data_IF_070860678331
#
_entry.id   IF_070860678331
#
_cell.length_a   1.000
_cell.length_b   1.000
_cell.length_c   1.000
_cell.angle_alpha   90.00
_cell.angle_beta   90.00
_cell.angle_gamma   90.00
#
_symmetry.space_group_name_H-M   'P 1'
#
loop_
_entity.id
_entity.type
_entity.pdbx_description
1 polymer ?
#
# COMPACT_ATOMS: atom_id res chain seq x y z
N UNK A 1 -5.56 -25.17 -10.19
CA UNK A 1 -4.03 -24.61 -9.78
C UNK A 1 -3.46 -24.90 -8.21
N UNK A 2 -4.56 -24.93 -7.35
CA UNK A 2 -4.13 -24.77 -6.06
C UNK A 2 -3.54 -26.13 -5.28
N UNK A 3 -3.93 -27.11 -5.82
CA UNK A 3 -2.86 -28.19 -5.39
C UNK A 3 -1.75 -28.61 -6.07
N UNK A 4 -1.71 -27.94 -7.56
CA UNK A 4 -0.83 -28.33 -8.04
C UNK A 4 0.58 -27.26 -7.54
N UNK A 5 0.06 -26.16 -7.11
CA UNK A 5 1.45 -25.23 -6.88
C UNK A 5 1.28 -25.95 -4.99
N UNK A 6 0.32 -26.38 -4.57
CA UNK A 6 1.40 -26.91 -3.50
C UNK A 6 1.97 -28.36 -3.86
N UNK A 7 1.50 -28.95 -4.91
CA UNK A 7 2.74 -30.33 -5.08
C UNK A 7 4.29 -29.36 -5.50
N UNK A 8 3.97 -28.39 -6.33
CA UNK A 8 5.10 -27.61 -6.70
C UNK A 8 6.01 -27.03 -5.81
N UNK A 9 5.59 -26.53 -4.63
CA UNK A 9 6.01 -25.88 -3.43
C UNK A 9 6.35 -27.23 -2.04
N UNK A 10 5.50 -27.88 -2.19
CA UNK A 10 5.41 -28.52 -0.80
C UNK A 10 6.47 -30.50 -1.40
N UNK A 11 6.47 -30.68 -2.36
CA UNK A 11 6.75 -31.82 -2.57
C UNK A 11 7.70 -31.51 -3.61
N UNK A 12 8.30 -30.50 -4.60
CA UNK A 12 9.42 -30.30 -5.25
C UNK A 12 10.53 -29.40 -4.65
N UNK A 13 9.63 -28.89 -3.52
CA UNK A 13 11.09 -27.60 -3.29
C UNK A 13 10.73 -26.70 -3.95
N UNK A 14 9.90 -25.95 -4.94
CA UNK A 14 9.88 -24.33 -5.87
C UNK A 14 9.29 -23.70 -4.61
N UNK A 15 10.44 -22.80 -4.28
CA UNK A 15 11.05 -21.73 -3.08
C UNK A 15 9.80 -20.40 -4.15
N UNK A 16 10.10 -19.55 -3.40
CA UNK A 16 9.27 -18.19 -4.02
C UNK A 16 8.02 -18.38 -4.78
N UNK A 17 7.89 -19.48 -4.85
CA UNK A 17 6.15 -19.89 -6.44
C UNK A 17 5.54 -19.04 -5.74
N UNK A 18 5.04 -17.98 -6.50
CA UNK A 18 3.43 -17.48 -6.37
C UNK A 18 2.80 -18.26 -7.69
N UNK A 19 1.19 -17.92 -6.98
CA UNK A 19 0.25 -18.45 -7.91
C UNK A 19 -1.02 -16.85 -8.20
N UNK A 20 -1.52 -16.28 -8.91
CA UNK A 20 -3.03 -15.68 -8.66
C UNK A 20 -3.31 -16.57 -9.91
N UNK A 21 -4.72 -17.01 -9.40
CA UNK A 21 -5.57 -18.40 -10.32
C UNK A 21 -4.64 -19.06 -11.76
N UNK A 22 -4.62 -18.61 -12.65
CA UNK A 22 -3.90 -19.17 -13.55
C UNK A 22 -2.09 -18.80 -14.20
N UNK A 23 -2.00 -17.77 -13.37
CA UNK A 23 -0.72 -16.94 -13.68
C UNK A 23 0.28 -17.48 -12.64
N UNK A 24 1.36 -18.28 -12.75
CA UNK A 24 3.06 -18.60 -11.81
C UNK A 24 3.53 -17.56 -12.39
N UNK A 25 4.01 -17.07 -11.30
CA UNK A 25 5.36 -16.50 -10.77
C UNK A 25 6.29 -16.63 -9.98
N UNK A 26 8.12 -16.52 -10.01
CA UNK A 26 8.77 -16.21 -9.14
C UNK A 26 9.69 -15.54 -9.37
N UNK A 27 11.19 -15.64 -8.38
CA UNK A 27 12.84 -14.56 -8.63
C UNK A 27 13.04 -16.37 -8.62
N UNK A 28 14.21 -16.37 -9.20
CA UNK A 28 15.49 -16.87 -9.17
C UNK A 28 16.98 -15.72 -9.10
N UNK A 29 17.87 -16.80 -9.17
CA UNK A 29 18.97 -15.92 -9.57
C UNK A 29 19.50 -15.96 -10.91
N UNK A 30 20.46 -15.00 -11.49
CA UNK A 30 20.59 -15.68 -12.99
C UNK A 30 21.49 -16.54 -13.31
N UNK A 31 22.52 -16.97 -12.95
CA UNK A 31 23.19 -18.36 -13.24
C UNK A 31 22.47 -19.40 -12.56
N UNK A 32 21.08 -20.00 -12.05
CA UNK A 32 20.34 -21.31 -11.95
C UNK A 32 19.40 -21.47 -13.03
N UNK A 33 20.00 -21.30 -14.02
CA UNK A 33 19.10 -21.72 -14.97
C UNK A 33 19.22 -23.28 -15.99
N UNK A 34 18.35 -23.77 -16.29
CA UNK A 34 18.06 -24.92 -16.95
C UNK A 34 17.39 -24.85 -18.20
N UNK A 35 18.13 -25.86 -19.07
CA UNK A 35 17.20 -26.33 -20.96
C UNK A 35 16.02 -27.05 -20.90
N UNK A 36 15.29 -26.16 -20.94
CA UNK A 36 13.92 -27.29 -20.98
C UNK A 36 13.61 -27.68 -22.46
N UNK A 37 13.57 -28.68 -22.99
CA UNK A 37 13.86 -29.41 -23.87
C UNK A 37 12.62 -29.61 -24.73
N UNK A 38 11.47 -29.16 -24.43
CA UNK A 38 10.25 -29.14 -25.26
C UNK A 38 10.17 -27.84 -26.07
N UNK A 39 10.81 -26.88 -25.25
CA UNK A 39 10.86 -25.53 -25.66
C UNK A 39 12.40 -25.01 -26.55
N UNK A 40 13.03 -25.83 -26.26
CA UNK A 40 14.80 -26.02 -26.58
C UNK A 40 15.11 -24.21 -26.87
N UNK A 41 14.96 -23.99 -24.96
CA UNK A 41 14.82 -22.90 -24.07
C UNK A 41 15.73 -23.01 -22.99
N UNK A 42 16.49 -21.97 -22.73
CA UNK A 42 17.02 -21.91 -21.02
C UNK A 42 16.25 -20.88 -20.55
N UNK A 43 15.90 -21.52 -19.14
CA UNK A 43 15.17 -21.05 -17.98
C UNK A 43 15.20 -21.17 -16.75
N UNK A 44 14.50 -20.52 -15.74
CA UNK A 44 14.87 -20.54 -14.64
C UNK A 44 14.81 -22.25 -14.13
N UNK A 45 15.43 -22.71 -13.34
CA UNK A 45 15.51 -24.30 -13.03
C UNK A 45 14.36 -24.33 -12.28
N UNK A 46 14.21 -23.36 -11.60
CA UNK A 46 12.14 -23.06 -10.46
C UNK A 46 11.32 -23.52 -11.41
N UNK A 47 11.77 -22.62 -12.94
CA UNK A 47 10.40 -22.47 -14.03
C UNK A 47 10.22 -24.00 -14.76
N UNK A 48 11.89 -24.55 -15.32
CA UNK A 48 12.06 -25.43 -15.61
C UNK A 48 10.93 -27.11 -15.16
N UNK A 49 11.32 -26.96 -13.27
CA UNK A 49 10.73 -27.96 -12.92
C UNK A 49 8.94 -27.70 -12.55
N UNK A 50 8.47 -26.38 -12.46
CA UNK A 50 7.22 -26.63 -12.72
C UNK A 50 6.62 -26.48 -14.13
N UNK A 51 7.37 -26.91 -14.90
CA UNK A 51 6.57 -26.96 -16.53
C UNK A 51 7.11 -28.08 -17.05
N UNK A 52 7.69 -28.89 -16.06
CA UNK A 52 8.16 -30.76 -16.28
C UNK A 52 6.76 -31.25 -15.42
N UNK A 53 6.98 -31.05 -13.94
CA UNK A 53 5.43 -30.84 -13.12
C UNK A 53 4.10 -31.03 -13.90
N UNK A 54 3.97 -29.56 -14.93
CA UNK A 54 2.71 -29.31 -15.62
C UNK A 54 2.87 -30.64 -17.07
N UNK A 55 3.52 -31.31 -17.33
CA UNK A 55 4.18 -31.99 -18.54
C UNK A 55 3.29 -33.08 -17.72
N UNK A 56 4.34 -33.92 -16.84
CA UNK A 56 3.98 -35.23 -16.11
C UNK A 56 2.36 -34.66 -15.33
N UNK A 57 1.50 -33.71 -15.11
CA UNK A 57 0.35 -34.22 -15.29
C UNK A 57 -0.74 -33.79 -15.92
N UNK A 58 0.13 -33.50 -17.32
CA UNK A 58 -0.66 -32.98 -18.60
C UNK A 58 -1.78 -32.24 -18.85
N UNK A 59 -1.07 -31.04 -18.08
CA UNK A 59 -1.43 -29.37 -18.05
C UNK A 59 -0.97 -28.35 -18.91
N UNK A 60 -1.64 -28.48 -19.83
CA UNK A 60 -1.62 -27.66 -21.27
C UNK A 60 -0.47 -26.39 -20.59
N UNK A 61 0.58 -26.10 -21.70
CA UNK A 61 0.86 -24.65 -21.17
C UNK A 61 1.34 -24.37 -22.44
N UNK A 62 1.83 -23.20 -22.66
CA UNK A 62 2.37 -22.93 -24.00
C UNK A 62 3.85 -21.42 -24.09
N UNK A 63 5.09 -22.10 -24.80
CA UNK A 63 6.43 -21.24 -24.84
C UNK A 63 5.92 -20.00 -25.24
N UNK A 64 5.14 -19.02 -26.05
CA UNK A 64 4.37 -18.25 -25.59
C UNK A 64 4.17 -17.07 -25.04
N UNK A 65 4.08 -17.96 -23.30
CA UNK A 65 3.56 -17.62 -22.12
C UNK A 65 4.59 -17.97 -21.12
N UNK A 66 5.65 -18.41 -22.00
CA UNK A 66 6.74 -18.38 -20.93
C UNK A 66 7.90 -17.31 -20.69
N UNK A 67 8.12 -16.28 -20.03
CA UNK A 67 8.69 -15.08 -19.43
C UNK A 67 10.07 -15.73 -18.60
N UNK A 68 11.04 -15.24 -18.86
CA UNK A 68 11.96 -15.35 -17.82
C UNK A 68 13.25 -14.23 -17.58
N UNK A 69 12.64 -12.91 -17.24
CA UNK A 69 13.53 -11.64 -18.00
C UNK A 69 13.91 -11.07 -16.39
N UNK A 70 14.52 -10.15 -16.34
CA UNK A 70 15.24 -9.03 -15.16
C UNK A 70 13.95 -8.90 -14.53
N UNK A 71 13.04 -8.33 -15.65
CA UNK A 71 11.88 -7.37 -14.67
C UNK A 71 10.58 -7.95 -15.83
N UNK A 72 9.39 -7.93 -15.17
CA UNK A 72 8.23 -8.68 -15.84
C UNK A 72 7.35 -7.84 -15.10
N UNK A 73 6.23 -8.13 -16.35
CA UNK A 73 4.88 -7.71 -15.96
C UNK A 73 4.02 -9.07 -15.32
N UNK A 74 3.83 -8.90 -13.89
CA UNK A 74 3.20 -10.10 -13.51
C UNK A 74 1.53 -9.14 -12.80
N UNK A 75 0.66 -10.01 -13.15
CA UNK A 75 -0.66 -9.43 -13.32
C UNK A 75 -0.92 -7.72 -13.06
N UNK A 76 -0.40 -7.13 -14.36
CA UNK A 76 -0.57 -5.99 -14.43
C UNK A 76 0.29 -5.25 -14.10
N UNK A 77 1.04 -5.54 -13.13
CA UNK A 77 2.25 -4.44 -12.74
C UNK A 77 3.71 -5.38 -13.22
N UNK A 78 4.76 -3.78 -13.18
CA UNK A 78 5.77 -4.48 -13.79
C UNK A 78 6.91 -4.14 -12.28
N UNK A 79 7.16 -5.37 -12.14
CA UNK A 79 8.29 -5.78 -11.01
C UNK A 79 9.60 -5.78 -11.91
N UNK A 80 10.16 -5.06 -10.85
CA UNK A 80 11.57 -5.17 -10.71
C UNK A 80 12.12 -5.65 -9.50
N UNK A 81 12.73 -7.25 -8.92
CA UNK A 81 13.06 -7.83 -8.50
C UNK A 81 14.88 -7.46 -8.43
N UNK A 82 15.27 -6.44 -8.91
CA UNK A 82 16.46 -5.95 -8.47
C UNK A 82 16.78 -4.58 -7.84
N UNK A 83 15.66 -3.92 -8.46
CA UNK A 83 15.50 -2.47 -7.81
C UNK A 83 14.62 -2.53 -6.76
N UNK A 84 13.80 -3.24 -6.33
CA UNK A 84 13.20 -4.26 -5.76
C UNK A 84 11.68 -2.77 -5.38
N UNK A 85 11.15 -2.86 -6.98
CA UNK A 85 10.12 -2.04 -7.11
C UNK A 85 8.65 -2.89 -7.56
N UNK A 86 7.90 -2.52 -7.16
CA UNK A 86 6.28 -2.52 -8.60
C UNK A 86 5.83 -1.51 -8.72
N UNK A 87 5.40 -1.59 -10.11
CA UNK A 87 4.83 -0.15 -10.62
C UNK A 87 3.87 -0.23 -11.85
N UNK A 88 3.16 0.36 -12.33
CA UNK A 88 2.28 0.56 -13.66
C UNK A 88 3.10 0.16 -14.29
N UNK A 89 2.72 -1.05 -15.19
CA UNK A 89 3.55 -0.37 -17.41
C UNK A 89 3.07 0.51 -17.61
N UNK A 90 4.69 1.54 -18.04
CA UNK A 90 4.48 2.62 -18.18
C UNK A 90 2.73 3.36 -19.62
N UNK A 91 2.62 2.18 -20.70
CA UNK A 91 1.38 2.27 -21.03
C UNK A 91 0.35 2.79 -20.63
N UNK A 92 0.07 1.52 -19.47
CA UNK A 92 -1.31 1.42 -18.76
C UNK A 92 -0.84 2.48 -17.42
N UNK A 93 -0.02 3.05 -17.66
CA UNK A 93 0.69 3.84 -16.01
C UNK A 93 -0.39 5.57 -16.63
N UNK A 94 0.63 5.81 -18.23
CA UNK A 94 0.23 6.74 -18.92
C UNK A 94 -1.53 7.11 -19.12
N UNK A 95 -2.09 6.18 -19.81
CA UNK A 95 -3.45 5.76 -20.00
C UNK A 95 -4.41 6.07 -18.93
N UNK A 96 -4.15 5.45 -17.55
CA UNK A 96 -4.74 5.86 -16.15
C UNK A 96 -4.75 7.23 -16.43
N UNK A 97 -3.25 8.01 -16.23
CA UNK A 97 -3.28 9.37 -16.16
C UNK A 97 -4.29 10.14 -17.07
N UNK A 98 -4.21 9.64 -18.53
CA UNK A 98 -5.18 10.64 -18.73
C UNK A 98 -6.53 10.49 -18.92
N UNK A 99 -6.89 9.25 -18.56
CA UNK A 99 -8.52 8.86 -18.24
C UNK A 99 -8.65 9.84 -17.29
N UNK A 100 -7.92 9.67 -16.00
CA UNK A 100 -8.46 10.65 -14.50
C UNK A 100 -8.23 12.19 -15.36
N UNK A 101 -7.31 12.28 -15.96
CA UNK A 101 -7.30 13.90 -16.14
C UNK A 101 -8.56 14.32 -17.19
N UNK A 102 -8.83 13.49 -18.20
CA UNK A 102 -9.98 13.52 -19.10
C UNK A 102 -11.37 13.55 -18.65
N UNK A 103 -11.40 12.86 -17.25
CA UNK A 103 -12.53 12.31 -16.81
C UNK A 103 -12.87 13.89 -15.55
N UNK A 104 -11.81 14.16 -15.15
CA UNK A 104 -12.05 15.73 -14.08
C UNK A 104 -12.25 16.82 -14.98
N UNK A 105 -11.77 17.24 -16.14
CA UNK A 105 -11.92 17.74 -17.19
C UNK A 105 -13.55 18.14 -17.50
N UNK A 106 -14.50 16.73 -17.29
CA UNK A 106 -15.73 16.40 -17.70
C UNK A 106 -16.80 17.35 -16.94
N UNK A 107 -18.00 17.40 -17.03
CA UNK A 107 -18.63 18.31 -16.61
C UNK A 107 -19.68 17.44 -15.61
N UNK A 108 -20.02 16.33 -16.30
CA UNK A 108 -20.71 15.05 -15.89
C UNK A 108 -20.54 14.04 -16.56
N UNK A 109 -20.81 12.77 -15.66
CA UNK A 109 -20.41 11.24 -16.02
C UNK A 109 -21.48 10.22 -15.56
N UNK A 110 -21.64 9.08 -16.12
CA UNK A 110 -22.87 8.17 -15.77
C UNK A 110 -22.30 7.32 -14.45
N UNK A 111 -22.16 7.26 -13.93
CA UNK A 111 -22.40 6.03 -12.82
C UNK A 111 -21.23 4.68 -12.88
N UNK A 112 -21.68 4.55 -13.93
CA UNK A 112 -21.18 3.42 -14.36
C UNK A 112 -19.62 3.72 -14.88
N UNK A 113 -19.19 5.17 -15.73
CA UNK A 113 -18.02 5.60 -15.84
C UNK A 113 -17.40 5.47 -14.79
N UNK A 114 -18.07 6.53 -13.33
CA UNK A 114 -17.28 6.95 -12.38
C UNK A 114 -16.77 5.17 -11.36
N UNK A 115 -17.68 4.54 -11.49
CA UNK A 115 -17.48 3.12 -11.51
C UNK A 115 -16.31 3.04 -11.71
N UNK A 116 -16.27 2.55 -12.91
CA UNK A 116 -15.13 1.87 -13.81
C UNK A 116 -13.58 3.08 -13.57
N UNK A 117 -13.67 4.47 -13.49
CA UNK A 117 -12.47 5.22 -13.14
C UNK A 117 -12.08 4.73 -11.57
N UNK A 118 -13.24 4.64 -10.75
CA UNK A 118 -12.65 4.45 -9.16
C UNK A 118 -11.97 2.78 -8.80
N UNK A 119 -12.28 1.86 -10.16
CA UNK A 119 -12.13 0.64 -9.78
C UNK A 119 -10.76 0.44 -10.26
N UNK A 120 -10.22 1.07 -11.43
CA UNK A 120 -9.37 1.25 -12.06
C UNK A 120 -7.94 2.10 -11.50
N UNK A 121 -8.76 2.97 -10.56
CA UNK A 121 -7.64 3.80 -9.86
C UNK A 121 -7.28 3.16 -8.29
N UNK A 122 -8.35 2.41 -7.72
CA UNK A 122 -8.47 1.63 -6.88
C UNK A 122 -6.99 0.23 -7.22
N UNK A 123 -7.38 0.11 -8.39
CA UNK A 123 -6.18 -1.13 -8.54
C UNK A 123 -4.81 -0.25 -8.80
N UNK A 124 -4.11 0.34 -9.50
CA UNK A 124 -3.31 1.22 -9.17
C UNK A 124 -2.43 1.64 -7.69
N UNK A 125 -3.47 2.00 -7.16
CA UNK A 125 -3.63 1.87 -5.54
C UNK A 125 -2.47 1.00 -4.59
N UNK A 126 -2.37 -0.36 -5.12
CA UNK A 126 -1.49 -1.13 -4.76
C UNK A 126 -0.05 -1.01 -5.50
N UNK A 127 0.21 -0.28 -6.03
CA UNK A 127 1.90 -0.22 -6.42
C UNK A 127 1.73 1.67 -6.24
N UNK A 128 0.34 2.25 -5.82
CA UNK A 128 0.62 4.03 -5.20
C UNK A 128 -0.21 4.49 -4.21
N UNK A 129 -0.02 3.23 -2.88
CA UNK A 129 -0.78 3.51 -1.86
C UNK A 129 -0.92 4.79 -1.04
N UNK A 130 -0.04 5.58 -1.22
CA UNK A 130 0.24 6.96 -0.62
C UNK A 130 -1.26 8.34 -1.50
N UNK A 131 -1.38 7.41 -2.33
CA UNK A 131 -2.15 8.56 -2.63
C UNK A 131 -4.09 7.85 -3.01
N UNK A 132 -4.36 7.05 -1.61
CA UNK A 132 -5.50 6.55 -1.33
C UNK A 132 -6.32 7.74 -1.33
N UNK A 133 -6.24 9.00 -0.63
CA UNK A 133 -7.24 10.28 -0.09
C UNK A 133 -7.75 10.58 -1.42
N UNK A 134 -7.00 10.11 -2.55
CA UNK A 134 -7.81 10.72 -3.80
C UNK A 134 -9.23 10.48 -4.30
N UNK A 135 -9.44 9.17 -3.90
CA UNK A 135 -10.54 8.25 -4.35
C UNK A 135 -11.35 8.71 -2.73
N UNK A 136 -11.33 9.71 -2.12
CA UNK A 136 -12.28 9.79 -0.98
C UNK A 136 -13.71 11.23 -0.81
N UNK A 137 -13.17 12.14 -2.10
CA UNK A 137 -14.72 12.71 -3.12
C UNK A 137 -15.41 11.36 -3.72
N UNK A 138 -14.32 11.10 -4.32
CA UNK A 138 -15.48 10.25 -5.58
C UNK A 138 -16.10 9.09 -5.08
N UNK A 139 -15.93 8.24 -3.76
CA UNK A 139 -16.52 7.43 -3.37
C UNK A 139 -17.59 7.84 -2.50
N UNK A 140 -17.76 9.55 -1.94
CA UNK A 140 -18.76 10.22 -0.86
C UNK A 140 -19.41 10.32 -2.52
N UNK A 141 -19.10 10.75 -3.50
CA UNK A 141 -20.17 11.22 -4.64
C UNK A 141 -20.97 10.35 -5.48
N UNK A 142 -20.57 9.04 -5.00
CA UNK A 142 -20.89 7.66 -5.61
C UNK A 142 -22.10 6.83 -4.75
N UNK A 143 -21.61 7.52 -3.64
CA UNK A 143 -22.68 6.89 -2.20
C UNK A 143 -24.06 7.15 -2.52
N UNK A 144 -24.63 5.93 -1.87
CA UNK A 144 -25.98 6.00 -2.39
C UNK A 144 -26.87 6.02 -3.51
N UNK A 145 -26.09 6.10 -4.98
CA UNK A 145 -26.60 6.04 -5.90
C UNK A 145 -26.68 4.48 -6.71
N UNK A 146 -27.44 3.92 -7.64
CA UNK A 146 -27.66 2.47 -7.41
C UNK A 146 -27.92 2.59 -9.56
N UNK A 147 -28.65 3.86 -9.82
CA UNK A 147 -28.68 3.65 -11.36
C UNK A 147 -27.38 4.20 -12.28
N UNK A 148 -27.39 3.26 -12.92
CA UNK A 148 -25.85 2.81 -14.13
C UNK A 148 -25.71 4.37 -15.04
N UNK A 149 -26.75 4.77 -15.42
CA UNK A 149 -27.11 5.94 -16.41
C UNK A 149 -27.05 7.23 -15.83
N UNK A 150 -27.53 7.27 -14.55
CA UNK A 150 -27.49 8.35 -14.19
C UNK A 150 -26.26 9.36 -14.28
N UNK A 151 -26.44 10.34 -14.82
CA UNK A 151 -25.67 11.89 -14.72
C UNK A 151 -24.81 12.22 -13.23
N UNK A 152 -23.73 12.20 -13.17
CA UNK A 152 -22.92 12.83 -11.63
C UNK A 152 -22.55 13.74 -12.18
N UNK A 153 -22.58 14.68 -11.76
CA UNK A 153 -21.54 15.75 -11.79
C UNK A 153 -20.25 16.20 -10.81
N UNK A 154 -19.21 16.34 -11.86
CA UNK A 154 -17.90 16.39 -11.31
C UNK A 154 -17.56 17.48 -10.83
N UNK A 155 -17.68 17.66 -9.14
CA UNK A 155 -17.83 18.84 -8.26
C UNK A 155 -16.21 19.55 -8.39
N UNK A 156 -15.78 20.87 -7.82
CA UNK A 156 -14.81 21.33 -7.70
C UNK A 156 -13.40 20.56 -6.82
N UNK A 157 -14.25 19.78 -5.63
CA UNK A 157 -13.62 18.81 -4.79
C UNK A 157 -12.97 17.22 -5.25
N UNK A 158 -14.44 17.38 -6.29
CA UNK A 158 -13.53 15.68 -7.15
C UNK A 158 -12.79 15.94 -8.09
N UNK A 159 -12.93 17.18 -8.62
CA UNK A 159 -11.64 17.73 -9.82
C UNK A 159 -10.38 17.94 -9.13
N UNK A 160 -10.31 18.72 -7.53
CA UNK A 160 -9.19 18.65 -7.59
C UNK A 160 -8.45 17.43 -6.85
N UNK A 161 -9.35 16.86 -6.01
CA UNK A 161 -8.82 15.58 -6.07
C UNK A 161 -8.07 14.24 -7.10
N UNK A 162 -9.09 14.23 -7.80
CA UNK A 162 -8.15 13.62 -9.36
C UNK A 162 -6.99 14.10 -9.76
N UNK A 163 -7.04 15.31 -9.84
CA UNK A 163 -6.05 16.33 -10.72
C UNK A 163 -4.55 16.09 -9.66
N UNK A 164 -4.92 16.12 -8.44
CA UNK A 164 -3.71 15.88 -7.47
C UNK A 164 -3.63 14.45 -7.63
N UNK A 165 -3.96 13.32 -8.13
CA UNK A 165 -3.49 12.04 -8.08
C UNK A 165 -3.10 11.71 -9.26
N UNK A 166 -3.20 12.41 -10.15
CA UNK A 166 -2.87 12.58 -11.87
C UNK A 166 -1.20 12.97 -11.80
N UNK A 167 -1.45 13.94 -10.77
CA UNK A 167 0.13 15.16 -11.05
C UNK A 167 1.24 14.18 -10.11
N UNK A 168 0.53 13.28 -9.03
CA UNK A 168 1.28 12.58 -8.05
C UNK A 168 1.84 10.96 -8.49
N UNK A 169 0.65 10.30 -9.28
CA UNK A 169 1.22 9.23 -9.80
C UNK A 169 2.24 9.66 -11.10
N UNK A 170 2.09 10.38 -12.01
CA UNK A 170 2.88 11.00 -13.44
C UNK A 170 4.24 11.24 -12.46
N UNK A 171 5.24 12.00 -11.35
CA UNK A 171 6.12 11.94 -11.12
C UNK A 171 6.54 10.55 -10.34
N UNK A 172 5.53 9.81 -9.67
CA UNK A 172 6.05 8.58 -8.66
C UNK A 172 6.82 7.07 -9.24
N UNK A 173 7.84 6.68 -9.00
CA UNK A 173 8.31 6.01 -9.61
C UNK A 173 7.55 4.36 -9.07
N UNK A 174 6.79 4.39 -8.17
CA UNK A 174 5.98 2.99 -7.62
C UNK A 174 6.57 2.69 -6.11
N UNK A 175 6.00 1.52 -5.90
CA UNK A 175 6.77 1.27 -4.27
C UNK A 175 7.55 0.66 -4.26
N UNK A 176 8.83 0.47 -3.42
CA UNK A 176 9.37 -0.38 -2.57
C UNK A 176 9.15 -0.85 -2.00
N UNK A 177 9.49 -2.83 -2.28
CA UNK A 177 8.91 -3.97 -1.62
C UNK A 177 9.74 -3.98 -0.39
N UNK A 178 10.70 -3.49 -0.42
CA UNK A 178 11.48 -3.99 1.34
C UNK A 178 11.49 -2.50 2.48
N UNK A 179 11.05 -1.13 1.74
CA UNK A 179 11.01 -0.31 2.15
C UNK A 179 9.86 -0.31 3.19
N UNK A 180 8.87 -1.08 2.29
CA UNK A 180 7.64 -1.78 3.06
C UNK A 180 7.56 -2.85 4.20
N UNK A 181 9.32 -3.30 4.42
CA UNK A 181 9.23 -4.05 5.41
C UNK A 181 8.87 -3.72 6.83
N UNK A 182 7.45 -5.00 7.19
CA UNK A 182 6.73 -4.99 8.29
C UNK A 182 7.72 -4.61 9.51
N UNK A 183 7.55 -3.28 10.01
CA UNK A 183 8.57 -3.16 11.12
C UNK A 183 7.40 -2.97 12.63
N UNK A 184 8.63 -2.96 13.25
CA UNK A 184 7.47 -3.18 14.90
C UNK A 184 7.63 -1.37 14.98
N UNK A 185 6.34 -0.93 15.33
CA UNK A 185 6.03 0.58 15.53
C UNK A 185 6.96 1.21 16.93
N UNK A 186 7.07 0.08 17.83
CA UNK A 186 6.88 0.07 19.07
C UNK A 186 8.81 0.40 19.73
N UNK A 187 9.69 -0.43 18.91
CA UNK A 187 10.52 -0.31 18.96
C UNK A 187 11.76 -0.47 17.66
N UNK A 188 11.42 -0.08 16.57
CA UNK A 188 12.43 0.02 15.39
C UNK A 188 11.70 1.37 14.80
N UNK A 189 11.51 2.19 15.71
CA UNK A 189 10.97 3.47 15.01
C UNK A 189 12.48 4.04 15.00
N UNK A 190 13.05 5.28 14.10
CA UNK A 190 13.95 5.92 14.00
C UNK A 190 13.87 7.23 14.72
N UNK A 191 12.52 7.62 14.77
CA UNK A 191 11.95 8.68 15.36
C UNK A 191 10.77 8.77 16.24
N UNK A 192 10.51 8.68 17.97
CA UNK A 192 9.49 8.61 18.22
C UNK A 192 8.60 9.98 18.69
N UNK A 193 7.42 9.98 18.13
CA UNK A 193 6.64 11.89 18.83
C UNK A 193 5.45 11.68 19.17
N UNK A 194 5.19 12.38 20.34
CA UNK A 194 3.72 12.06 21.18
C UNK A 194 3.13 13.41 20.89
N UNK A 195 1.59 12.64 20.35
CA UNK A 195 0.83 14.32 19.87
C UNK A 195 0.06 14.15 20.76
N UNK A 196 -0.72 15.09 21.51
CA UNK A 196 -1.78 15.35 22.00
C UNK A 196 -2.88 16.64 21.24
N UNK A 197 -4.15 16.57 21.52
CA UNK A 197 -5.08 17.84 21.56
C UNK A 197 -6.40 17.99 22.46
N UNK A 198 -6.57 19.33 22.23
CA UNK A 198 -7.71 19.88 23.50
C UNK A 198 -8.66 20.72 22.36
N UNK A 199 -9.92 20.85 23.14
CA UNK A 199 -10.53 22.04 22.26
C UNK A 199 -9.96 23.14 22.22
N UNK A 200 -8.80 23.70 22.73
CA UNK A 200 -7.88 24.95 23.43
C UNK A 200 -6.87 25.11 22.61
N UNK A 201 -5.70 24.20 22.56
CA UNK A 201 -4.58 23.74 22.39
C UNK A 201 -4.14 22.12 21.50
N UNK A 202 -2.89 22.66 21.02
CA UNK A 202 -2.47 21.16 20.20
C UNK A 202 -1.28 21.27 20.36
N UNK A 203 -0.58 20.29 20.82
CA UNK A 203 0.76 19.97 20.72
C UNK A 203 1.60 18.49 20.25
N UNK A 204 2.94 18.61 20.11
CA UNK A 204 3.47 16.85 20.41
C UNK A 204 5.21 17.63 20.89
N UNK A 205 5.09 16.37 21.33
CA UNK A 205 6.44 16.00 22.21
C UNK A 205 7.34 15.66 21.30
N UNK A 206 8.29 15.86 21.15
CA UNK A 206 9.74 14.96 20.73
C UNK A 206 10.55 14.63 21.59
N UNK A 207 10.60 13.80 22.46
CA UNK A 207 11.38 13.51 23.20
C UNK A 207 13.26 13.00 22.76
N UNK A 208 13.91 12.74 21.70
CA UNK A 208 14.95 12.70 21.14
C UNK A 208 15.96 13.81 21.33
N UNK A 209 14.95 14.77 20.82
CA UNK A 209 14.90 16.26 20.69
C UNK A 209 14.86 17.08 21.30
N UNK A 210 14.40 16.64 22.99
CA UNK A 210 14.10 17.00 24.34
C UNK A 210 12.97 18.26 23.85
N UNK A 211 12.38 18.39 22.70
CA UNK A 211 11.70 19.49 21.93
C UNK A 211 10.42 19.20 21.95
N UNK A 212 9.49 19.96 23.24
CA UNK A 212 7.81 20.18 22.66
C UNK A 212 6.99 21.44 22.10
N UNK A 213 6.36 21.22 21.18
CA UNK A 213 6.11 22.14 20.80
C UNK A 213 4.45 21.99 20.50
N UNK A 214 4.11 23.23 21.02
CA UNK A 214 2.14 23.77 21.38
C UNK A 214 1.49 24.65 20.27
N UNK A 215 0.63 24.72 20.59
CA UNK A 215 -0.07 25.62 19.28
C UNK A 215 -1.76 26.26 20.06
N UNK A 216 -2.42 27.05 20.21
CA UNK A 216 -3.56 27.18 20.21
C UNK A 216 -4.37 26.94 19.08
N UNK A 217 -5.45 26.36 19.17
CA UNK A 217 -6.31 26.17 18.08
C UNK A 217 -7.30 27.44 17.48
N UNK A 218 -7.51 26.88 16.41
CA UNK A 218 -8.35 28.29 15.83
C UNK A 218 -9.17 27.89 16.09
N UNK A 219 -10.00 29.08 16.85
CA UNK A 219 -11.72 28.68 17.38
C UNK A 219 -12.86 29.43 16.47
N UNK A 220 -12.09 30.15 15.53
CA UNK A 220 -12.96 30.26 14.00
C UNK A 220 -13.41 29.39 13.24
N UNK A 221 -12.63 28.38 13.24
CA UNK A 221 -12.60 27.50 12.38
C UNK A 221 -13.89 26.56 12.49
N UNK A 222 -14.58 26.09 11.20
CA UNK A 222 -15.77 25.50 11.38
C UNK A 222 -15.95 24.20 12.27
N UNK A 223 -14.89 23.89 12.07
CA UNK A 223 -13.96 22.82 12.76
C UNK A 223 -13.90 22.53 14.34
N UNK A 224 -13.72 23.62 15.10
CA UNK A 224 -13.18 24.28 16.26
C UNK A 224 -13.97 23.28 17.29
N UNK A 225 -14.94 22.59 17.06
CA UNK A 225 -15.92 21.69 18.12
C UNK A 225 -15.39 20.46 18.22
N UNK A 226 -14.95 20.43 17.31
CA UNK A 226 -14.35 18.69 16.77
C UNK A 226 -13.06 18.45 17.27
N UNK A 227 -12.92 17.29 18.09
CA UNK A 227 -11.33 17.01 18.88
C UNK A 227 -10.85 16.51 18.30
N UNK A 228 -11.58 15.48 17.59
CA UNK A 228 -11.13 14.71 16.43
C UNK A 228 -9.94 15.22 15.38
N UNK A 229 -10.67 16.14 14.75
CA UNK A 229 -9.77 17.43 13.58
C UNK A 229 -9.01 17.64 14.03
N UNK A 230 -8.65 18.27 15.50
CA UNK A 230 -7.62 18.79 16.09
C UNK A 230 -6.42 17.56 16.59
N UNK A 231 -7.08 16.50 17.12
CA UNK A 231 -5.52 15.19 16.95
C UNK A 231 -5.54 14.76 15.38
N UNK A 232 -5.96 14.76 14.47
CA UNK A 232 -5.73 14.98 13.25
C UNK A 232 -4.76 16.07 12.40
N UNK A 233 -5.20 16.96 13.02
CA UNK A 233 -3.92 18.02 12.84
C UNK A 233 -2.33 18.70 13.53
N UNK A 234 -2.59 17.56 15.11
CA UNK A 234 -1.60 17.55 15.64
C UNK A 234 -0.95 16.58 15.15
N UNK A 235 -1.08 15.71 14.35
CA UNK A 235 -0.66 14.45 13.67
C UNK A 235 0.09 14.89 12.41
N UNK A 236 -0.78 15.81 11.70
CA UNK A 236 -0.15 16.35 10.19
C UNK A 236 1.03 17.57 10.75
N UNK A 237 1.19 18.10 11.98
CA UNK A 237 2.11 19.35 12.29
C UNK A 237 2.81 18.62 12.45
N UNK A 238 3.03 17.89 13.13
CA UNK A 238 4.42 16.69 13.89
C UNK A 238 4.70 16.50 12.79
N UNK A 239 4.20 15.58 11.51
CA UNK A 239 5.14 15.31 10.12
C UNK A 239 5.26 16.13 9.41
N UNK A 240 4.91 17.24 9.11
CA UNK A 240 5.26 18.76 8.72
C UNK A 240 6.77 18.94 9.70
N UNK A 241 6.35 19.00 10.58
CA UNK A 241 7.84 19.52 11.51
C UNK A 241 9.23 18.58 10.96
N UNK A 242 8.95 17.36 10.76
CA UNK A 242 9.82 16.54 10.83
C UNK A 242 10.36 16.65 9.33
N UNK A 243 9.45 16.64 8.64
CA UNK A 243 9.82 16.67 6.87
C UNK A 243 10.71 17.67 6.58
N UNK A 244 9.65 19.26 7.03
CA UNK A 244 10.31 20.79 6.62
C UNK A 244 11.23 21.20 7.33
N UNK A 245 11.45 20.52 8.22
CA UNK A 245 13.10 21.04 9.24
C UNK A 245 14.17 21.30 8.12
N UNK A 246 15.27 22.29 8.33
CA UNK A 246 16.15 22.79 8.13
C UNK A 246 17.10 21.45 7.39
N UNK A 247 17.40 19.96 8.29
CA UNK A 247 18.04 19.55 8.33
C UNK A 247 17.17 18.57 8.56
N UNK A 248 16.41 17.65 7.47
CA UNK A 248 15.02 16.66 7.77
C UNK A 248 15.43 15.75 7.78
N UNK A 249 15.39 15.06 9.06
CA UNK A 249 15.85 13.55 9.24
C UNK A 249 15.32 12.40 8.23
N UNK A 250 16.07 11.49 7.69
CA UNK A 250 15.69 11.16 5.84
C UNK A 250 16.00 9.53 5.93
N UNK A 251 16.09 8.78 5.96
CA UNK A 251 16.26 7.46 5.49
C UNK A 251 16.67 7.32 3.74
N UNK A 252 17.15 6.07 3.60
CA UNK A 252 17.61 5.52 2.19
C UNK A 252 16.69 5.20 1.66
N UNK A 253 16.91 4.89 0.26
CA UNK A 253 16.36 3.67 -0.46
C UNK A 253 15.97 2.69 -0.06
N UNK A 254 17.59 2.28 0.35
CA UNK A 254 17.66 0.81 1.44
C UNK A 254 16.73 0.49 3.03
N UNK A 255 17.20 1.65 3.28
CA UNK A 255 16.65 1.61 4.82
C UNK A 255 15.59 2.88 5.07
N UNK A 256 14.55 2.88 4.85
CA UNK A 256 13.50 4.17 4.73
C UNK A 256 13.22 4.78 6.18
N UNK A 257 13.23 6.07 6.53
CA UNK A 257 13.00 6.56 8.48
C UNK A 257 11.58 6.13 8.59
N UNK A 258 11.87 5.35 9.58
CA UNK A 258 10.64 4.91 10.98
C UNK A 258 10.07 5.66 11.22
N UNK A 259 8.93 6.22 11.49
CA UNK A 259 8.58 7.92 12.19
C UNK A 259 7.73 7.07 12.87
N UNK A 260 7.43 7.06 14.37
CA UNK A 260 6.08 6.96 14.94
C UNK A 260 5.71 7.61 15.50
N UNK A 261 4.33 8.31 15.27
CA UNK A 261 3.39 9.10 16.24
C UNK A 261 2.15 8.56 16.88
N UNK A 262 2.32 8.62 18.47
CA UNK A 262 1.47 8.32 19.43
C UNK A 262 0.65 9.53 19.23
N UNK A 263 -1.01 8.92 19.10
CA UNK A 263 -1.89 9.46 19.74
C UNK A 263 -2.63 8.31 20.25
N UNK A 264 -3.54 8.93 21.14
CA UNK A 264 -4.66 8.87 21.95
C UNK A 264 -5.80 8.20 21.54
N UNK A 265 -6.17 8.86 20.11
CA UNK A 265 -7.08 9.02 19.15
C UNK A 265 -6.91 7.43 18.75
N UNK A 266 -7.68 6.95 18.64
CA UNK A 266 -7.85 5.87 17.85
C UNK A 266 -8.46 5.96 16.47
N UNK A 267 -9.19 7.02 16.17
CA UNK A 267 -10.16 7.66 14.69
C UNK A 267 -8.75 8.50 14.28
N UNK A 268 -8.08 9.29 14.96
CA UNK A 268 -7.10 9.66 13.85
C UNK A 268 -6.05 8.80 13.77
N UNK A 269 -5.66 7.92 14.44
CA UNK A 269 -4.47 6.39 13.93
C UNK A 269 -5.17 5.76 12.89
N UNK A 270 -6.54 5.62 12.74
CA UNK A 270 -7.23 4.79 11.49
C UNK A 270 -7.03 5.78 10.38
N UNK A 271 -7.39 6.81 10.49
CA UNK A 271 -7.25 7.47 9.42
C UNK A 271 -6.05 8.01 8.40
N UNK A 272 -5.37 7.77 9.33
CA UNK A 272 -3.47 8.02 8.72
C UNK A 272 -3.20 6.06 8.27
N UNK A 273 -3.55 5.21 8.76
CA UNK A 273 -3.04 4.02 8.88
C UNK A 273 -4.18 3.63 7.66
N UNK A 274 -4.43 3.77 6.95
CA UNK A 274 -5.68 3.59 6.24
C UNK A 274 -5.70 4.34 4.99
N UNK A 275 -5.14 5.68 4.81
CA UNK A 275 -5.09 6.98 3.76
C UNK A 275 -6.38 6.88 3.25
N UNK A 276 -7.76 6.98 4.48
CA UNK A 276 -9.06 6.94 4.06
C UNK A 276 -9.85 7.78 5.07
N UNK A 277 -10.72 8.06 4.68
CA UNK A 277 -11.49 9.39 6.24
C UNK A 277 -12.66 9.99 5.23
N UNK A 278 -13.39 10.70 6.01
CA UNK A 278 -14.26 11.87 5.21
C UNK A 278 -13.98 12.78 4.76
N UNK A 279 -14.94 13.75 3.97
CA UNK A 279 -13.72 14.64 2.79
C UNK A 279 -14.00 15.65 3.82
N UNK A 280 -14.30 15.76 5.04
CA UNK A 280 -13.81 16.83 6.42
C UNK A 280 -12.31 16.58 6.34
N UNK A 281 -11.80 15.49 6.58
CA UNK A 281 -10.87 15.00 6.65
C UNK A 281 -9.85 14.89 5.89
N UNK A 282 -10.14 14.76 4.69
CA UNK A 282 -9.14 14.08 3.48
C UNK A 282 -8.04 15.44 3.29
N UNK A 283 -8.29 16.93 3.54
CA UNK A 283 -7.80 17.64 3.18
C UNK A 283 -6.02 17.52 4.23
N UNK A 284 -6.38 16.95 5.18
CA UNK A 284 -5.42 16.81 6.35
C UNK A 284 -4.59 15.30 5.45
N UNK A 285 -4.95 14.44 5.21
CA UNK A 285 -4.31 13.38 4.19
C UNK A 285 -3.87 13.47 3.47
N UNK A 286 -4.17 14.33 2.17
CA UNK A 286 -3.22 14.88 1.54
C UNK A 286 -2.31 15.34 1.58
N UNK A 287 -2.32 16.63 2.41
CA UNK A 287 -1.66 18.01 3.02
C UNK A 287 0.07 16.57 3.88
N UNK A 288 -0.75 15.55 4.23
CA UNK A 288 0.40 14.58 4.98
C UNK A 288 0.94 13.79 4.02
N UNK A 289 0.57 13.51 2.61
CA UNK A 289 1.58 12.97 1.56
C UNK A 289 2.11 13.67 1.08
N UNK A 290 1.88 15.02 0.82
CA UNK A 290 2.54 16.34 -0.22
C UNK A 290 4.19 16.85 0.49
N UNK A 291 4.45 16.64 1.90
CA UNK A 291 5.85 17.01 2.45
C UNK A 291 7.26 16.14 1.54
N UNK A 292 6.66 15.23 1.02
CA UNK A 292 8.23 15.10 -0.12
C UNK A 292 7.74 13.87 -0.94
N UNK A 293 7.96 13.86 -2.29
CA UNK A 293 7.57 12.72 -3.24
C UNK A 293 8.40 11.51 -2.86
N UNK A 294 9.22 11.52 -1.63
CA UNK A 294 9.95 10.62 -1.19
C UNK A 294 9.89 9.92 0.14
N UNK A 295 8.53 9.65 0.26
CA UNK A 295 8.09 8.83 1.36
C UNK A 295 7.74 7.52 0.53
N UNK A 296 8.40 6.68 1.41
CA UNK A 296 7.74 4.94 0.48
C UNK A 296 6.42 4.24 1.89
N UNK A 297 5.57 4.23 1.51
CA UNK A 297 4.77 3.27 2.70
C UNK A 297 4.58 4.00 3.99
N UNK A 298 2.97 4.13 4.17
CA UNK A 298 2.42 4.05 5.66
C UNK A 298 2.35 2.70 6.23
N UNK A 299 2.59 2.18 6.75
CA UNK A 299 1.92 1.20 7.87
C UNK A 299 2.14 1.61 8.87
N UNK A 300 0.85 2.16 9.66
CA UNK A 300 0.88 2.29 11.10
C UNK A 300 -0.23 1.08 11.62
N UNK A 301 0.60 0.34 12.35
CA UNK A 301 -0.21 -0.74 12.85
C UNK A 301 -0.53 -2.18 12.24
N UNK A 302 -0.05 -2.13 10.88
CA UNK A 302 -0.02 -3.82 10.36
C UNK A 302 1.60 -4.22 10.47
N UNK A 303 2.52 -4.14 10.74
CA UNK A 303 3.66 -3.94 11.37
C UNK A 303 3.71 -4.91 12.11
N UNK A 304 3.32 -4.37 13.56
CA UNK A 304 3.38 -5.47 14.95
C UNK A 304 2.40 -6.70 14.53
N UNK A 305 1.36 -6.46 14.10
CA UNK A 305 0.38 -7.88 13.83
C UNK A 305 0.83 -8.58 13.00
N UNK A 306 1.59 -8.46 11.84
CA UNK A 306 2.04 -8.89 11.14
C UNK A 306 3.32 -9.79 11.27
N UNK A 307 4.47 -8.82 11.94
CA UNK A 307 5.71 -9.62 12.49
C UNK A 307 5.48 -10.77 13.49
N UNK A 308 4.11 -10.50 14.72
CA UNK A 308 4.30 -11.48 15.32
C UNK A 308 3.52 -12.18 14.64
N UNK A 309 2.73 -12.50 13.41
CA UNK A 309 1.67 -13.25 12.91
C UNK A 309 2.80 -14.18 12.36
N UNK A 310 3.94 -13.64 11.55
CA UNK A 310 5.28 -14.63 11.13
C UNK A 310 6.09 -15.10 11.93
N UNK A 311 5.85 -14.69 13.32
CA UNK A 311 6.53 -15.29 14.67
C UNK A 311 5.72 -16.59 15.15
N UNK A 312 4.66 -16.43 14.32
CA UNK A 312 4.05 -17.89 14.95
C UNK A 312 3.23 -17.65 16.04
N UNK A 313 2.79 -15.75 16.45
CA UNK A 313 2.34 -15.98 17.35
C UNK A 313 0.75 -16.19 17.47
N UNK A 314 0.13 -16.99 18.58
CA UNK A 314 -1.34 -16.76 18.25
C UNK A 314 -2.06 -15.95 17.84
N UNK A 315 -3.48 -15.70 17.49
CA UNK A 315 -4.34 -14.19 17.08
C UNK A 315 -4.93 -13.59 17.96
N UNK A 316 -5.22 -14.95 19.01
CA UNK A 316 -5.66 -13.57 20.92
C UNK A 316 -4.12 -12.91 21.46
N UNK A 317 -3.10 -13.83 21.05
CA UNK A 317 -1.87 -13.12 21.17
C UNK A 317 -1.93 -11.74 20.48
N UNK A 318 -1.48 -11.49 19.63
CA UNK A 318 -1.33 -10.54 18.63
C UNK A 318 -2.72 -9.47 18.76
N UNK A 319 -4.16 -9.75 18.90
CA UNK A 319 -5.28 -9.02 19.75
C UNK A 319 -4.89 -8.68 20.73
N UNK A 320 -4.33 -8.88 21.73
CA UNK A 320 -4.21 -8.42 22.93
C UNK A 320 -3.05 -7.38 23.25
N UNK A 321 -2.04 -8.08 22.33
CA UNK A 321 0.07 -6.87 21.89
C UNK A 321 -0.85 -5.44 21.42
N UNK A 322 -1.44 -5.88 19.92
CA UNK A 322 -2.10 -4.77 19.61
C UNK A 322 -2.99 -4.03 19.91
N UNK A 323 -3.43 -4.36 21.32
CA UNK A 323 -4.52 -3.83 21.81
C UNK A 323 -6.45 -4.01 21.00
N UNK A 324 -6.54 -4.76 20.34
CA UNK A 324 -7.76 -4.37 19.58
C UNK A 324 -9.02 -5.09 19.93
N UNK A 325 -9.63 -4.34 19.85
CA UNK A 325 -10.97 -4.43 20.78
C UNK A 325 -11.77 -5.70 19.61
N UNK A 326 -11.08 -6.09 18.28
CA UNK A 326 -12.26 -7.08 17.49
C UNK A 326 -10.69 -7.62 16.61
N UNK A 327 -11.36 -8.48 15.78
CA UNK A 327 -10.81 -9.16 14.78
C UNK A 327 -10.16 -8.46 13.46
N UNK A 328 -10.15 -7.12 13.40
CA UNK A 328 -9.68 -6.20 12.57
C UNK A 328 -8.02 -6.27 11.63
N UNK A 329 -7.74 -7.26 12.69
CA UNK A 329 -5.98 -7.97 12.48
C UNK A 329 -5.83 -8.68 11.32
N UNK A 330 -7.29 -9.63 11.45
CA UNK A 330 -6.76 -10.72 10.11
C UNK A 330 -7.22 -9.89 8.73
N UNK A 331 -7.83 -8.44 8.56
CA UNK A 331 -7.36 -7.65 7.29
C UNK A 331 -6.24 -7.41 6.91
N UNK A 332 -4.93 -7.14 7.60
CA UNK A 332 -4.09 -6.97 7.26
C UNK A 332 -3.01 -8.00 6.75
N UNK A 333 -3.20 -9.13 7.80
CA UNK A 333 -2.36 -10.07 7.48
C UNK A 333 -2.75 -10.80 6.45
N UNK A 334 -4.21 -10.52 5.67
CA UNK A 334 -4.87 -10.95 4.63
C UNK A 334 -4.03 -10.75 2.78
N UNK A 335 -3.95 -9.20 3.00
CA UNK A 335 -3.79 -8.33 2.35
C UNK A 335 -2.39 -8.42 1.70
N UNK A 336 -1.31 -8.96 1.96
CA UNK A 336 0.17 -8.93 1.31
C UNK A 336 -0.04 -10.03 1.03
N UNK A 337 0.29 -10.22 -0.40
CA UNK A 337 0.77 -12.13 -1.05
C UNK A 337 1.99 -12.60 -0.65
N UNK A 338 3.27 -11.48 -0.09
CA UNK A 338 4.30 -11.76 0.19
C UNK A 338 3.89 -12.55 1.98
N UNK A 339 3.11 -11.42 2.62
CA UNK A 339 3.25 -12.52 3.93
C UNK A 339 2.37 -13.60 3.88
N UNK A 340 1.54 -13.68 3.02
CA UNK A 340 0.99 -14.96 2.90
C UNK A 340 1.73 -16.34 2.77
N UNK A 341 2.92 -15.91 1.66
CA UNK A 341 3.63 -17.16 1.53
C UNK A 341 4.45 -17.06 2.85
N UNK A 342 5.21 -15.93 3.45
CA UNK A 342 6.07 -16.25 4.64
C UNK A 342 5.02 -16.59 6.00
N UNK A 343 3.78 -17.02 6.13
CA UNK A 343 3.15 -17.28 7.10
C UNK A 343 3.16 -18.73 7.16
N UNK A 344 2.80 -19.41 5.61
CA UNK A 344 3.12 -20.87 5.22
C UNK A 344 4.54 -21.37 5.23
N UNK A 345 5.12 -21.00 4.76
CA UNK A 345 6.69 -21.29 5.17
C UNK A 345 7.08 -20.99 6.90
N UNK A 346 6.51 -20.30 7.82
CA UNK A 346 6.96 -20.53 9.19
C UNK A 346 5.97 -21.79 10.62
N UNK A 347 4.92 -21.79 9.77
CA UNK A 347 4.14 -22.91 10.41
C UNK A 347 5.05 -24.10 10.21
N UNK A 348 6.21 -24.39 8.93
CA UNK A 348 6.72 -25.49 9.00
C UNK A 348 8.53 -25.56 9.93
N UNK A 349 8.61 -24.60 10.93
CA UNK A 349 9.42 -24.73 11.65
C UNK A 349 9.20 -25.55 13.19
N UNK A 350 7.91 -25.89 12.84
CA UNK A 350 7.93 -27.06 14.43
C UNK A 350 7.84 -28.21 13.69
#
# INVERSE_FOLDING_TARGET
MGLVVWVAIFVLNILFLCCYVDDCFGVTTDDDLETYEPYQMRLARVQVALLRLWDFLGLPHGRRKQFCEYILDVIGFLIDPNALTATLPPESKSELIQQVRMFANSRRRTLHEWQQLAGWMNWSLNVFPLYRPALCNVYAKMRGKSNQSALIFVNKAVRDDLLWFADHVENSSGVFFFANIDWNPLVEADLEIYGDACLTGLGFWVPADNLGLSALVDQGSEMAHLIFYWEAITVLAAIHHITRSPNPRRGTAERPFRLTIRSDSSNTVNIFNSLHAQPTYNPILTAAVEPDTRWSGQSMQAGGATAMAEDGAPPHIIQATGRWASDAFQFYIRKNPVVLNAMLAAQRRD
#
